data_IF_581095143361
#
_entry.id   IF_581095143361
#
_cell.length_a   1.000
_cell.length_b   1.000
_cell.length_c   1.000
_cell.angle_alpha   90.00
_cell.angle_beta   90.00
_cell.angle_gamma   90.00
#
_symmetry.space_group_name_H-M   'P 1'
#
loop_
_entity.id
_entity.type
_entity.pdbx_description
1 polymer ?
#
# COMPACT_ATOMS: atom_id res chain seq x y z
N UNK A 1 -26.27 -33.93 15.92
CA UNK A 1 -26.93 -32.97 15.45
C UNK A 1 -25.92 -31.56 16.65
N UNK A 2 -25.00 -30.81 16.30
CA UNK A 2 -24.11 -30.34 16.32
C UNK A 2 -24.28 -28.93 15.15
N UNK A 3 -24.49 -27.45 15.62
CA UNK A 3 -24.55 -26.23 15.05
C UNK A 3 -22.83 -25.96 15.26
N UNK A 4 -22.03 -26.00 14.74
CA UNK A 4 -20.89 -25.11 14.62
C UNK A 4 -21.38 -23.49 14.28
N UNK A 5 -22.03 -22.71 15.12
CA UNK A 5 -21.52 -21.82 14.71
C UNK A 5 -20.05 -20.92 14.08
N UNK A 6 -20.39 -20.87 13.05
CA UNK A 6 -19.55 -19.85 12.48
C UNK A 6 -19.40 -18.46 12.89
N UNK A 7 -18.36 -17.65 13.46
CA UNK A 7 -18.15 -16.58 13.72
C UNK A 7 -18.75 -15.89 12.66
N UNK A 8 -19.87 -14.95 12.40
CA UNK A 8 -19.96 -13.66 11.57
C UNK A 8 -17.84 -13.11 10.96
N UNK A 9 -17.83 -13.97 9.69
CA UNK A 9 -16.48 -13.58 9.18
C UNK A 9 -17.61 -12.03 8.92
N UNK A 10 -16.80 -10.67 9.11
CA UNK A 10 -17.16 -9.79 9.41
C UNK A 10 -17.14 -8.84 7.84
N UNK A 11 -18.13 -8.47 7.57
CA UNK A 11 -18.18 -8.67 5.95
C UNK A 11 -17.40 -7.26 5.91
N UNK A 12 -16.27 -7.63 5.16
CA UNK A 12 -14.91 -6.22 5.15
C UNK A 12 -15.47 -5.66 3.69
N UNK A 13 -16.93 -5.75 3.28
CA UNK A 13 -17.51 -4.36 2.89
C UNK A 13 -16.29 -2.92 3.23
N UNK A 14 -15.11 -3.13 3.44
CA UNK A 14 -14.15 -1.54 3.33
C UNK A 14 -14.77 -1.60 1.80
N UNK A 15 -15.63 -0.16 1.95
CA UNK A 15 -15.99 0.78 1.16
C UNK A 15 -14.45 1.14 0.74
N UNK A 16 -13.89 0.95 -0.34
CA UNK A 16 -12.62 0.73 -0.82
C UNK A 16 -12.04 2.17 -0.44
N UNK A 17 -11.34 2.64 0.74
CA UNK A 17 -11.16 4.03 1.63
C UNK A 17 -10.03 3.94 0.69
N UNK A 18 -9.63 5.16 0.09
CA UNK A 18 -8.50 5.56 -0.92
C UNK A 18 -7.37 4.79 0.17
N UNK A 19 -6.47 4.03 0.18
CA UNK A 19 -5.16 4.02 0.88
C UNK A 19 -4.16 5.29 1.21
N UNK A 20 -4.29 6.02 0.55
CA UNK A 20 -3.45 7.01 0.73
C UNK A 20 -4.19 7.99 1.36
N UNK A 21 -5.35 8.12 1.67
CA UNK A 21 -6.35 8.96 2.80
C UNK A 21 -6.04 8.73 4.13
N UNK A 22 -5.36 7.25 4.08
CA UNK A 22 -4.56 7.30 5.91
C UNK A 22 -2.93 8.21 5.75
N UNK A 23 -2.17 8.57 4.83
CA UNK A 23 -1.45 9.23 4.74
C UNK A 23 -1.30 10.80 4.54
N UNK A 24 -0.38 11.38 5.98
CA UNK A 24 -0.28 12.72 5.68
C UNK A 24 0.06 13.50 5.18
N UNK A 25 0.19 14.97 5.04
CA UNK A 25 1.36 15.41 3.96
C UNK A 25 2.71 15.18 3.97
N UNK A 26 3.65 14.57 3.11
CA UNK A 26 4.90 14.26 3.70
C UNK A 26 4.72 12.90 3.81
N UNK A 27 3.70 11.92 3.94
CA UNK A 27 3.85 10.75 4.08
C UNK A 27 3.33 9.97 2.70
N UNK A 28 3.84 8.68 2.90
CA UNK A 28 3.82 7.70 1.98
C UNK A 28 3.18 6.44 2.27
N UNK A 29 2.64 5.76 1.64
CA UNK A 29 2.12 4.19 1.83
C UNK A 29 3.22 2.99 1.28
N UNK A 30 3.68 2.42 2.38
CA UNK A 30 4.43 1.40 2.02
C UNK A 30 3.74 0.14 2.36
N UNK A 31 3.70 -0.86 1.43
CA UNK A 31 2.99 -1.89 1.39
C UNK A 31 4.42 -3.08 1.13
N UNK A 32 3.98 -4.31 2.14
CA UNK A 32 4.92 -5.16 2.27
C UNK A 32 4.47 -6.25 2.22
N UNK A 33 4.80 -7.62 1.21
CA UNK A 33 4.52 -9.13 1.08
C UNK A 33 5.37 -9.68 1.96
N UNK A 34 5.18 -9.87 3.23
CA UNK A 34 5.88 -10.39 4.14
C UNK A 34 6.52 -11.98 3.72
N UNK A 35 5.89 -12.84 2.79
CA UNK A 35 6.22 -13.50 2.50
C UNK A 35 7.53 -13.69 1.51
N UNK A 36 7.28 -13.10 0.78
CA UNK A 36 7.81 -12.73 -0.87
C UNK A 36 8.95 -11.69 -0.78
N UNK A 37 8.83 -11.24 0.88
CA UNK A 37 10.01 -9.97 1.41
C UNK A 37 9.58 -8.51 0.17
N UNK A 38 8.43 -8.55 -0.90
CA UNK A 38 8.03 -7.48 -1.76
C UNK A 38 7.73 -6.22 -0.99
N UNK A 39 8.41 -4.88 -1.42
CA UNK A 39 8.18 -3.99 -0.67
C UNK A 39 7.89 -2.34 -1.64
N UNK A 40 6.87 -2.16 -1.70
CA UNK A 40 6.31 -1.25 -2.43
C UNK A 40 6.27 0.22 -1.95
N UNK A 41 6.39 1.14 -2.20
CA UNK A 41 5.93 2.17 -1.92
C UNK A 41 5.12 3.24 -2.85
N UNK A 42 3.56 3.66 -2.26
CA UNK A 42 3.00 4.76 -2.70
C UNK A 42 2.80 6.23 -2.70
N UNK A 43 2.95 6.82 -3.47
CA UNK A 43 3.29 8.30 -3.21
C UNK A 43 2.55 9.18 -4.15
N UNK A 44 1.43 10.18 -3.39
CA UNK A 44 0.67 11.03 -4.26
C UNK A 44 1.61 12.79 -4.80
N UNK A 45 2.31 12.34 -5.67
CA UNK A 45 2.70 13.94 -6.42
C UNK A 45 1.80 14.36 -7.44
N UNK A 46 1.79 15.45 -7.31
CA UNK A 46 0.79 17.03 -7.90
C UNK A 46 -0.06 15.88 -8.38
N UNK A 47 -1.07 15.05 -7.77
CA UNK A 47 -2.20 14.63 -7.66
C UNK A 47 -2.47 12.88 -8.60
N UNK A 48 -1.03 12.81 -8.86
CA UNK A 48 -1.16 11.70 -9.37
C UNK A 48 -0.41 10.49 -8.64
N UNK A 49 -0.93 9.26 -8.53
CA UNK A 49 -0.19 8.31 -7.87
C UNK A 49 0.94 7.83 -8.69
N UNK A 50 1.89 7.16 -8.11
CA UNK A 50 3.59 6.99 -8.76
C UNK A 50 3.50 5.55 -7.40
N UNK A 51 4.38 4.72 -7.79
CA UNK A 51 4.77 3.32 -7.46
C UNK A 51 6.19 2.83 -7.11
N UNK A 52 6.88 2.89 -6.45
CA UNK A 52 8.03 2.91 -6.37
C UNK A 52 8.25 1.16 -6.00
N UNK A 53 9.03 0.51 -6.78
CA UNK A 53 9.37 -1.35 -6.32
C UNK A 53 10.75 -1.26 -5.47
N UNK A 54 10.68 -1.78 -4.61
CA UNK A 54 12.31 -1.88 -4.08
C UNK A 54 13.32 -3.12 -4.98
N UNK A 55 12.54 -4.00 -5.54
CA UNK A 55 12.99 -4.66 -6.18
C UNK A 55 13.48 -4.32 -7.67
N UNK A 56 12.94 -3.18 -8.66
CA UNK A 56 13.72 -2.90 -9.48
C UNK A 56 14.16 -1.42 -9.29
N UNK A 57 15.02 -1.26 -8.46
CA UNK A 57 15.90 0.12 -8.21
C UNK A 57 14.88 1.24 -7.99
N UNK A 58 13.85 1.30 -7.49
CA UNK A 58 12.96 1.97 -7.20
C UNK A 58 12.45 3.15 -8.23
N UNK A 59 12.76 2.60 -9.29
CA UNK A 59 12.32 3.93 -10.32
C UNK A 59 10.77 3.89 -10.28
N UNK A 60 10.61 5.08 -10.38
CA UNK A 60 8.77 5.45 -10.51
C UNK A 60 7.76 5.15 -11.48
N UNK A 61 7.04 4.52 -11.22
CA UNK A 61 5.89 3.79 -12.35
C UNK A 61 4.38 5.11 -11.81
N UNK A 62 4.08 5.48 -12.56
CA UNK A 62 2.67 5.78 -12.74
C UNK A 62 1.41 5.10 -13.00
N UNK A 63 0.64 4.90 -11.68
CA UNK A 63 0.04 3.67 -11.26
C UNK A 63 -1.28 4.61 -11.38
N UNK A 64 -2.27 3.51 -11.50
CA UNK A 64 -3.93 4.32 -11.32
C UNK A 64 -4.48 4.02 -9.59
N UNK A 65 -4.81 4.94 -9.69
CA UNK A 65 -5.69 4.64 -7.97
C UNK A 65 -5.94 3.41 -7.89
N UNK A 66 -6.86 2.39 -8.41
CA UNK A 66 -7.46 1.69 -9.27
C UNK A 66 -6.14 0.48 -8.35
N UNK A 67 -5.39 0.54 -8.99
CA UNK A 67 -3.91 -0.57 -9.23
C UNK A 67 -3.30 -0.60 -7.72
N UNK A 68 -3.13 0.69 -7.35
CA UNK A 68 -2.68 0.92 -5.98
C UNK A 68 -4.09 -0.06 -5.11
N UNK A 69 -4.87 0.16 -5.20
CA UNK A 69 -6.45 -0.28 -4.42
C UNK A 69 -6.20 -1.92 -4.35
N UNK A 70 -5.82 -1.86 -5.38
CA UNK A 70 -6.34 -3.72 -5.54
C UNK A 70 -4.68 -4.34 -4.76
N UNK A 71 -3.93 -3.80 -4.91
CA UNK A 71 -1.77 -4.45 -4.36
C UNK A 71 -2.17 -4.09 -2.71
N UNK A 72 -3.26 -3.20 -2.43
CA UNK A 72 -2.89 -3.02 -0.94
C UNK A 72 -3.81 -3.78 -0.34
N UNK A 73 -5.30 -4.31 -1.07
CA UNK A 73 -6.26 -5.15 -0.68
C UNK A 73 -6.07 -6.66 -1.13
N UNK A 74 -4.24 -6.72 -1.83
CA UNK A 74 -4.01 -8.14 -2.07
C UNK A 74 -3.77 -8.82 -0.43
N UNK A 75 -4.24 -9.93 -0.49
CA UNK A 75 -4.17 -11.30 0.75
C UNK A 75 -2.53 -11.20 0.95
N UNK A 76 -2.27 -11.28 2.18
CA UNK A 76 -1.03 -11.19 2.86
C UNK A 76 -0.18 -9.94 2.93
N UNK A 77 -1.07 -8.85 1.81
CA UNK A 77 -0.28 -7.57 1.77
C UNK A 77 -0.28 -6.53 3.03
N UNK A 78 0.67 -6.21 3.85
CA UNK A 78 0.53 -5.33 5.10
C UNK A 78 0.64 -4.06 4.94
N UNK A 79 0.47 -2.99 4.78
CA UNK A 79 0.51 -1.60 4.43
C UNK A 79 0.10 -0.97 5.64
N UNK A 80 1.01 0.08 5.29
CA UNK A 80 1.59 1.51 6.33
C UNK A 80 2.07 2.97 6.11
N UNK A 81 1.79 3.64 6.22
CA UNK A 81 2.24 5.01 6.30
C UNK A 81 3.28 5.05 6.98
N UNK A 82 4.38 5.59 5.84
CA UNK A 82 5.66 6.10 6.35
C UNK A 82 6.14 7.58 6.14
N UNK A 83 6.95 8.32 6.53
CA UNK A 83 7.34 9.41 6.57
C UNK A 83 8.34 9.33 5.21
N UNK A 84 7.73 10.15 4.11
CA UNK A 84 8.57 10.73 2.70
C UNK A 84 10.13 11.03 2.11
N UNK A 85 11.14 11.56 3.68
CA UNK A 85 12.34 10.86 3.52
C UNK A 85 12.67 9.55 3.78
N UNK A 86 11.97 8.75 4.14
CA UNK A 86 12.27 7.22 4.10
C UNK A 86 12.61 6.81 2.60
N UNK A 87 11.71 7.65 1.69
CA UNK A 87 11.09 7.55 0.69
C UNK A 87 12.16 7.96 -0.55
N UNK A 88 12.86 9.54 0.33
CA UNK A 88 14.05 9.83 -0.45
C UNK A 88 15.58 9.72 -0.95
N UNK A 89 15.19 8.76 0.54
CA UNK A 89 16.68 7.95 0.66
C UNK A 89 17.06 7.04 0.15
N UNK A 90 15.88 6.12 -0.61
CA UNK A 90 15.48 5.45 -1.22
C UNK A 90 16.02 5.50 -3.04
N UNK A 91 15.40 6.60 -2.91
CA UNK A 91 15.52 7.95 -4.50
C UNK A 91 17.16 8.27 -4.46
N UNK A 92 17.62 8.14 -3.79
CA UNK A 92 19.17 8.84 -3.43
C UNK A 92 19.34 10.34 -3.71
N UNK A 93 17.82 10.41 -2.80
CA UNK A 93 17.65 11.85 -3.06
C UNK A 93 18.19 12.98 -1.45
N UNK A 94 18.92 12.01 -0.32
CA UNK A 94 19.03 12.43 0.80
C UNK A 94 20.61 13.33 1.19
#
# INVERSE_FOLDING_TARGET
>A
MSHAQQPPTEDVSTRQRDPLAACGAGEVLRCEHPETGWVWYYAREHGVVRKYHAYHGFDPQIVSRTEMAETVGREGVVSRAVGEGQLDVLRGRA
#
